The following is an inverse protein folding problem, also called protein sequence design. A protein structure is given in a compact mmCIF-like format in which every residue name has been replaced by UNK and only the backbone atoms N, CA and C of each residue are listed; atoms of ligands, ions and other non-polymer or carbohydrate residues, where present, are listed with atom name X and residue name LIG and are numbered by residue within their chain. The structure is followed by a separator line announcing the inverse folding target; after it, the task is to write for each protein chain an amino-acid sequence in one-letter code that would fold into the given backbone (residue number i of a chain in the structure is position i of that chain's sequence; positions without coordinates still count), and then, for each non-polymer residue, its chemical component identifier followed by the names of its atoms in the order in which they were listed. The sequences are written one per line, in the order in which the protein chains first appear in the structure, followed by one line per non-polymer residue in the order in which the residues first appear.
data_IF_961168626748
#
_entry.id   IF_961168626748
#
_cell.length_a   1.000
_cell.length_b   1.000
_cell.length_c   1.000
_cell.angle_alpha   90.00
_cell.angle_beta   90.00
_cell.angle_gamma   90.00
#
_symmetry.space_group_name_H-M   'P 1'
#
loop_
_entity.id
_entity.type
_entity.pdbx_description
1 polymer ?
#
# COMPACT_ATOMS: atom_id res chain seq x y z
N UNK A 1 -0.51 -4.57 -24.19
CA UNK A 1 0.04 -3.19 -24.89
C UNK A 1 -0.59 -2.18 -24.85
N UNK A 2 -0.46 -1.23 -25.75
CA UNK A 2 -1.00 0.44 -25.39
C UNK A 2 -2.65 0.35 -25.52
N UNK A 3 -2.94 -0.38 -26.15
CA UNK A 3 -4.62 -1.27 -26.44
C UNK A 3 -5.29 -1.29 -25.13
N UNK A 4 -4.19 -2.07 -23.97
CA UNK A 4 -4.79 -2.28 -22.64
C UNK A 4 -4.76 -1.31 -21.22
N UNK A 5 -6.00 -1.15 -21.36
CA UNK A 5 -6.47 -0.72 -19.48
C UNK A 5 -6.16 -1.10 -18.43
N UNK A 6 -5.51 -0.69 -17.17
CA UNK A 6 -5.21 -1.32 -16.15
C UNK A 6 -5.23 -0.20 -14.97
N UNK A 7 -6.57 -0.16 -14.42
CA UNK A 7 -6.02 1.02 -13.66
C UNK A 7 -7.46 0.55 -12.51
N UNK A 8 -7.13 0.94 -10.96
CA UNK A 8 -7.61 0.58 -10.12
C UNK A 8 -7.36 -0.87 -9.73
N UNK A 9 -6.11 -1.30 -9.64
CA UNK A 9 -5.64 -2.48 -9.42
C UNK A 9 -5.47 -2.24 -7.94
N UNK A 10 -5.46 -3.24 -6.85
CA UNK A 10 -4.62 -3.57 -5.92
C UNK A 10 -4.39 -4.89 -5.60
N UNK A 11 -2.73 -5.28 -5.40
CA UNK A 11 -2.42 -6.36 -5.34
C UNK A 11 -1.72 -6.41 -3.66
N UNK A 12 -2.54 -7.59 -3.01
CA UNK A 12 -2.20 -7.30 -1.27
C UNK A 12 -1.82 -8.67 -1.09
N UNK A 13 -0.88 -8.85 -0.45
CA UNK A 13 0.13 -10.06 0.38
C UNK A 13 0.46 -10.93 -0.44
N UNK A 14 0.65 -11.02 -1.66
CA UNK A 14 1.56 -12.09 -2.65
C UNK A 14 2.64 -12.35 -2.08
N UNK A 15 2.84 -13.37 -2.85
CA UNK A 15 4.45 -14.21 -2.40
C UNK A 15 5.84 -13.88 -2.81
N UNK A 16 4.50 -12.60 -4.05
CA UNK A 16 5.98 -12.69 -5.44
C UNK A 16 6.32 -11.06 -5.43
N UNK A 17 6.10 -10.76 -6.81
CA UNK A 17 6.51 -9.72 -6.97
C UNK A 17 4.87 -8.55 -7.35
N UNK A 18 4.18 -7.30 -6.60
CA UNK A 18 2.97 -6.82 -6.84
C UNK A 18 2.85 -6.52 -7.98
N UNK A 19 3.42 -6.08 -8.66
CA UNK A 19 3.11 -6.20 -10.25
C UNK A 19 4.37 -6.66 -11.21
N UNK A 20 4.77 -7.17 -12.30
CA UNK A 20 5.92 -7.49 -13.21
C UNK A 20 5.55 -7.51 -14.29
N UNK A 21 6.86 -6.81 -15.10
CA UNK A 21 6.20 -6.42 -16.89
C UNK A 21 7.21 -7.48 -17.41
N UNK A 22 7.05 -8.06 -18.11
CA UNK A 22 8.19 -8.51 -19.49
C UNK A 22 7.96 -7.76 -20.30
N UNK A 23 8.29 -6.53 -21.17
CA UNK A 23 8.50 -6.22 -21.78
C UNK A 23 7.38 -5.64 -22.49
N UNK A 24 7.14 -5.02 -23.83
CA UNK A 24 5.29 -4.44 -24.27
C UNK A 24 5.20 -2.84 -23.95
N UNK A 25 4.05 -2.53 -23.40
CA UNK A 25 3.64 -1.09 -23.71
C UNK A 25 2.18 -0.40 -22.76
N UNK A 26 2.23 -1.81 -22.52
CA UNK A 26 0.85 -1.07 -21.21
C UNK A 26 0.84 -0.36 -20.39
N UNK A 27 -0.19 0.70 -20.17
CA UNK A 27 0.25 1.78 -19.24
C UNK A 27 -0.60 1.81 -18.04
N UNK A 28 -0.23 2.08 -17.16
CA UNK A 28 -0.93 1.31 -15.60
C UNK A 28 -1.29 2.62 -14.85
N UNK A 29 -2.66 2.98 -14.29
CA UNK A 29 -3.16 4.03 -12.98
C UNK A 29 -4.05 3.52 -12.05
N UNK A 30 -3.73 4.29 -11.01
CA UNK A 30 -4.10 3.93 -9.67
C UNK A 30 -3.80 2.78 -9.63
N UNK A 31 -2.24 2.47 -8.70
CA UNK A 31 -1.97 0.80 -8.17
C UNK A 31 -1.59 0.94 -7.12
N UNK A 32 -1.90 0.23 -6.15
CA UNK A 32 -1.77 -0.02 -5.14
C UNK A 32 -1.53 -1.57 -4.70
N UNK A 33 -0.17 -1.76 -4.37
CA UNK A 33 0.51 -2.46 -4.32
C UNK A 33 1.22 -2.48 -2.29
N UNK A 34 0.44 -3.63 -2.01
CA UNK A 34 1.10 -3.85 -0.28
C UNK A 34 1.20 -5.13 0.31
N UNK A 35 2.09 -5.40 0.87
CA UNK A 35 2.70 -6.83 1.82
C UNK A 35 3.26 -7.43 0.87
N UNK A 36 3.36 -6.96 -0.38
CA UNK A 36 4.46 -8.11 -1.60
C UNK A 36 5.59 -8.76 -1.05
N UNK A 37 5.58 -9.92 -1.45
CA UNK A 37 6.96 -10.85 -0.71
C UNK A 37 8.49 -10.47 -0.94
N UNK A 38 7.98 -9.94 -2.61
CA UNK A 38 9.15 -10.01 -3.33
C UNK A 38 9.26 -8.55 -3.64
N UNK A 39 9.29 -8.00 -4.96
CA UNK A 39 9.57 -6.70 -5.35
C UNK A 39 7.98 -5.97 -5.31
N UNK A 40 8.02 -4.56 -4.91
CA UNK A 40 6.73 -4.21 -5.21
C UNK A 40 6.21 -3.50 -6.69
N UNK A 41 6.87 -3.12 -7.67
CA UNK A 41 6.75 -2.95 -8.77
C UNK A 41 8.06 -3.44 -9.79
N UNK A 42 8.31 -4.73 -10.42
CA UNK A 42 9.00 -4.64 -11.26
C UNK A 42 8.57 -4.26 -12.93
N UNK A 43 10.14 -3.96 -13.62
CA UNK A 43 9.99 -4.81 -15.36
C UNK A 43 10.92 -5.15 -15.50
N UNK A 44 11.33 -5.68 -16.94
CA UNK A 44 12.31 -5.99 -17.47
C UNK A 44 12.20 -6.28 -18.85
N UNK A 45 12.91 -7.47 -19.89
CA UNK A 45 12.40 -7.41 -20.94
C UNK A 45 11.84 -6.51 -21.88
N UNK A 46 12.15 -4.94 -21.68
CA UNK A 46 11.96 -4.16 -22.85
C UNK A 46 10.43 -3.29 -22.55
N UNK A 47 10.28 -3.11 -20.98
CA UNK A 47 8.55 -2.51 -21.07
C UNK A 47 9.18 -0.91 -21.28
N UNK A 48 8.29 -0.49 -21.57
CA UNK A 48 7.89 0.70 -22.53
C UNK A 48 6.44 1.78 -22.17
N UNK A 49 6.16 1.20 -21.41
CA UNK A 49 4.48 1.60 -21.07
C UNK A 49 4.71 3.17 -19.61
N UNK A 50 3.34 3.52 -19.47
CA UNK A 50 3.66 4.91 -18.32
C UNK A 50 2.74 4.26 -17.39
N UNK A 51 3.24 4.82 -15.74
CA UNK A 51 2.67 4.96 -14.74
C UNK A 51 1.92 6.05 -14.33
N UNK A 52 1.10 6.51 -13.72
CA UNK A 52 0.48 6.92 -12.73
C UNK A 52 -0.14 6.43 -11.63
N UNK A 53 -0.16 7.71 -10.27
CA UNK A 53 -0.72 7.11 -9.05
C UNK A 53 -0.46 5.48 -8.79
N UNK A 54 1.01 5.47 -8.66
CA UNK A 54 1.18 4.14 -7.91
C UNK A 54 1.72 4.17 -6.04
N UNK A 55 0.69 3.23 -5.29
CA UNK A 55 1.55 3.31 -3.96
C UNK A 55 1.97 1.77 -3.88
N UNK A 56 3.07 1.96 -3.29
CA UNK A 56 3.65 0.37 -2.74
C UNK A 56 4.24 0.91 -1.15
N UNK A 57 3.54 -0.76 -0.46
CA UNK A 57 3.78 -0.54 0.99
C UNK A 57 4.57 -1.57 1.70
N UNK A 58 5.51 -1.71 1.77
CA UNK A 58 6.27 -3.27 2.17
C UNK A 58 6.10 -3.29 4.08
N UNK A 59 5.21 -4.55 3.86
CA UNK A 59 4.91 -4.93 5.54
C UNK A 59 6.29 -5.52 6.41
N UNK A 60 6.22 -5.24 7.55
CA UNK A 60 7.80 -5.76 8.13
C UNK A 60 7.95 -7.05 8.32
N UNK A 61 8.92 -8.06 7.44
CA UNK A 61 9.78 -8.61 7.33
C UNK A 61 9.12 -9.41 6.20
N UNK A 62 8.65 -8.48 5.11
CA UNK A 62 8.02 -8.86 4.04
C UNK A 62 8.73 -8.18 2.83
N UNK A 63 8.98 -8.71 1.46
CA UNK A 63 9.38 -7.56 0.66
C UNK A 63 10.79 -7.52 0.04
N UNK A 64 11.16 -7.20 -1.11
CA UNK A 64 12.56 -6.85 -1.55
C UNK A 64 12.55 -5.37 -2.09
N UNK A 65 12.46 -4.92 -3.15
CA UNK A 65 12.37 -3.37 -3.43
C UNK A 65 11.08 -3.10 -3.62
N UNK A 66 11.23 -1.41 -3.35
CA UNK A 66 9.99 -0.86 -3.71
C UNK A 66 9.77 -0.60 -5.25
N UNK A 67 10.94 -0.94 -5.86
CA UNK A 67 11.01 -0.50 -8.06
C UNK A 67 12.43 -2.00 -8.06
N UNK A 68 12.25 -2.81 -8.76
CA UNK A 68 13.30 -3.35 -9.12
C UNK A 68 13.16 -3.16 -11.02
N UNK A 69 14.42 -2.71 -11.36
CA UNK A 69 14.17 -1.94 -12.93
C UNK A 69 15.15 -2.54 -13.64
N UNK A 70 15.09 -3.38 -14.60
CA UNK A 70 15.62 -4.00 -15.87
C UNK A 70 15.34 -3.81 -17.23
N UNK A 71 16.47 -3.65 -17.99
CA UNK A 71 16.42 -3.56 -19.65
C UNK A 71 16.12 -5.46 -19.63
N UNK A 72 17.56 -5.60 -19.87
CA UNK A 72 17.25 -7.61 -19.97
C UNK A 72 19.12 -7.68 -19.24
N UNK A 73 18.23 -8.62 -17.83
CA UNK A 73 19.67 -9.07 -17.07
C UNK A 73 20.07 -9.76 -17.85
N UNK A 74 20.53 -10.56 -19.03
CA UNK A 74 21.37 -11.50 -19.61
C UNK A 74 21.91 -10.74 -20.64
N UNK A 75 21.40 -9.39 -21.42
CA UNK A 75 22.37 -8.93 -22.37
C UNK A 75 21.44 -7.15 -22.03
N UNK A 76 21.95 -6.12 -21.58
CA UNK A 76 21.61 -5.31 -21.04
C UNK A 76 21.28 -4.17 -21.84
N UNK A 77 21.66 -4.22 -23.31
CA UNK A 77 21.78 -3.61 -24.58
C UNK A 77 20.95 -3.93 -25.60
N UNK A 78 20.31 -5.19 -25.35
CA UNK A 78 18.72 -5.53 -25.95
C UNK A 78 18.17 -4.24 -26.29
N UNK A 79 17.63 -4.72 -27.64
CA UNK A 79 16.87 -3.35 -28.16
C UNK A 79 15.88 -4.02 -28.40
N UNK A 80 13.94 -3.33 -28.50
CA UNK A 80 13.94 -2.23 -27.40
C UNK A 80 14.17 -2.56 -26.57
N UNK A 81 15.24 -0.92 -25.66
CA UNK A 81 15.54 -1.19 -24.24
C UNK A 81 14.36 -1.05 -22.77
N UNK A 82 14.08 -1.15 -21.64
CA UNK A 82 13.27 -0.84 -20.94
C UNK A 82 13.50 1.00 -20.83
N UNK A 83 12.37 1.66 -21.23
CA UNK A 83 12.14 3.09 -20.99
C UNK A 83 10.51 3.31 -20.79
N UNK A 84 10.07 3.35 -19.35
CA UNK A 84 8.71 3.97 -18.88
C UNK A 84 8.79 4.68 -18.73
N UNK A 85 7.74 5.60 -18.60
CA UNK A 85 7.36 6.87 -18.16
C UNK A 85 6.86 6.60 -16.76
N UNK A 86 6.93 6.97 -15.62
CA UNK A 86 6.38 7.30 -14.59
C UNK A 86 6.06 8.76 -13.79
N UNK A 87 4.91 8.53 -12.99
CA UNK A 87 4.87 9.87 -12.17
C UNK A 87 4.02 9.89 -10.95
N UNK A 88 4.05 10.47 -9.82
CA UNK A 88 3.23 10.06 -8.60
C UNK A 88 2.97 9.22 -8.41
N UNK A 89 4.72 8.50 -7.76
CA UNK A 89 4.15 7.32 -7.08
C UNK A 89 5.07 7.46 -5.45
N UNK A 90 4.64 7.04 -4.34
CA UNK A 90 4.95 6.68 -3.12
C UNK A 90 4.84 5.33 -2.52
N UNK A 91 6.73 5.30 -2.39
CA UNK A 91 6.70 4.52 -2.11
C UNK A 91 6.87 3.92 -0.32
N UNK A 92 7.09 3.52 0.42
CA UNK A 92 7.39 2.82 1.53
C UNK A 92 7.54 1.51 1.95
N UNK A 93 8.90 1.27 2.41
CA UNK A 93 9.42 0.60 2.82
C UNK A 93 9.34 0.19 4.76
N UNK A 94 10.07 -0.44 4.85
CA UNK A 94 10.08 -1.38 6.47
C UNK A 94 10.86 -0.96 7.40
N UNK A 95 11.88 0.11 7.29
CA UNK A 95 12.19 1.21 8.17
C UNK A 95 13.66 0.19 9.06
N UNK A 96 13.86 -0.93 8.10
CA UNK A 96 14.86 -1.83 9.00
C UNK A 96 16.03 -1.93 8.53
N UNK A 97 16.58 -1.02 7.22
CA UNK A 97 17.90 -0.37 6.81
C UNK A 97 18.85 -1.78 6.77
N UNK A 98 18.49 -2.96 6.45
CA UNK A 98 19.37 -4.21 5.72
C UNK A 98 18.47 -4.20 4.26
N UNK A 99 19.65 -3.99 3.24
CA UNK A 99 19.80 -4.78 1.63
C UNK A 99 18.61 -4.93 0.92
N UNK A 100 17.80 -3.54 1.04
CA UNK A 100 16.64 -3.26 0.01
C UNK A 100 16.74 -2.04 -0.07
N UNK A 101 16.23 -1.58 -1.86
CA UNK A 101 16.11 -0.14 -2.43
C UNK A 101 15.08 0.06 -2.70
N UNK A 102 14.58 1.47 -2.20
CA UNK A 102 13.68 2.26 -2.38
C UNK A 102 13.52 1.96 -4.50
N UNK A 103 13.89 2.36 -5.25
CA UNK A 103 14.88 2.30 -6.47
C UNK A 103 15.59 1.88 -6.85
N UNK A 104 15.75 0.78 -7.31
CA UNK A 104 16.80 -0.25 -7.99
C UNK A 104 16.79 0.06 -9.60
N UNK A 105 17.83 0.46 -9.97
CA UNK A 105 17.64 0.93 -12.00
C UNK A 105 18.93 -0.18 -12.25
N UNK A 106 18.80 -1.19 -12.92
CA UNK A 106 19.89 -1.69 -12.92
C UNK A 106 19.81 -2.65 -14.81
N UNK A 107 20.64 -3.54 -15.31
CA UNK A 107 20.86 -3.98 -16.13
C UNK A 107 20.86 -3.14 -17.47
N UNK A 108 21.18 -1.84 -17.64
CA UNK A 108 20.52 -1.22 -18.84
C UNK A 108 19.43 -0.69 -19.11
N UNK A 109 18.34 -0.54 -17.64
CA UNK A 109 17.34 0.24 -18.27
C UNK A 109 17.60 1.63 -18.37
N UNK A 110 16.39 2.24 -19.10
CA UNK A 110 16.27 3.75 -19.05
C UNK A 110 15.11 3.47 -18.21
N UNK A 111 14.70 5.27 -18.10
CA UNK A 111 13.25 5.24 -17.45
C UNK A 111 12.76 7.32 -17.22
N UNK A 112 12.03 7.44 -17.49
CA UNK A 112 11.99 8.79 -17.13
C UNK A 112 10.97 8.67 -15.76
N UNK A 113 11.20 9.44 -14.62
CA UNK A 113 10.54 8.99 -13.26
C UNK A 113 10.77 10.98 -12.98
N UNK A 114 9.09 10.38 -12.66
CA UNK A 114 8.72 11.90 -11.60
C UNK A 114 7.89 12.28 -10.51
N UNK A 115 8.12 13.10 -9.67
CA UNK A 115 7.32 13.16 -8.44
C UNK A 115 7.08 11.88 -7.36
N UNK A 116 8.47 11.32 -7.42
CA UNK A 116 8.45 10.48 -6.42
C UNK A 116 8.81 10.51 -4.91
N UNK A 117 7.95 9.91 -3.87
CA UNK A 117 7.98 9.88 -2.08
C UNK A 117 8.62 8.28 -2.48
N UNK A 118 10.02 8.35 -1.51
CA UNK A 118 11.06 6.88 -1.38
C UNK A 118 11.14 7.05 -0.03
N UNK A 119 10.35 6.20 1.17
CA UNK A 119 10.36 6.73 2.41
C UNK A 119 10.91 5.14 2.91
N UNK A 120 11.80 4.80 3.99
CA UNK A 120 12.47 3.80 4.99
C UNK A 120 13.08 2.76 4.32
N UNK A 121 13.23 2.59 3.59
CA UNK A 121 14.02 1.51 2.83
C UNK A 121 15.62 1.36 3.40
N UNK A 122 16.31 0.50 3.02
CA UNK A 122 17.83 0.51 3.06
C UNK A 122 18.63 1.40 1.94
N UNK A 123 18.48 1.59 1.16
CA UNK A 123 18.68 2.35 -0.24
C UNK A 123 17.44 3.53 -0.47
N UNK A 124 17.56 4.57 -0.66
CA UNK A 124 16.71 5.38 -0.88
C UNK A 124 16.23 4.89 -2.45
N UNK A 125 17.56 5.34 -3.68
CA UNK A 125 17.88 4.80 -4.60
C UNK A 125 18.98 4.39 -4.63
N UNK A 126 19.27 3.17 -5.77
CA UNK A 126 20.31 2.75 -6.48
C UNK A 126 20.32 2.93 -7.65
N UNK A 127 21.68 2.95 -8.47
CA UNK A 127 21.10 2.92 -10.13
C UNK A 127 23.19 2.07 -10.67
N UNK A 128 22.83 1.20 -11.09
CA UNK A 128 24.26 -0.06 -11.58
C UNK A 128 24.22 0.41 -13.11
N UNK A 129 24.73 1.59 -13.45
CA UNK A 129 25.53 2.20 -14.72
C UNK A 129 25.95 0.65 -15.84
N UNK A 130 25.52 1.14 -16.94
CA UNK A 130 26.24 0.36 -18.29
C UNK A 130 26.75 1.64 -18.90
N UNK A 131 28.03 1.96 -18.71
CA UNK A 131 29.00 3.02 -19.00
C UNK A 131 29.04 3.23 -20.64
N UNK A 132 27.93 2.57 -21.61
CA UNK A 132 28.04 3.41 -22.85
C UNK A 132 26.27 3.87 -22.92
N UNK A 133 25.73 3.91 -21.97
CA UNK A 133 23.85 4.58 -22.33
C UNK A 133 24.00 5.59 -21.33
N UNK A 134 23.07 6.34 -21.69
CA UNK A 134 22.85 7.51 -20.90
C UNK A 134 21.81 7.13 -19.65
N UNK A 135 22.00 7.69 -18.28
CA UNK A 135 21.57 7.56 -17.46
C UNK A 135 19.77 8.22 -17.31
N UNK A 136 19.05 7.27 -16.43
CA UNK A 136 17.65 7.74 -16.62
C UNK A 136 17.70 9.10 -16.10
N UNK A 137 16.20 9.64 -16.75
CA UNK A 137 15.86 11.18 -15.68
C UNK A 137 14.97 10.89 -14.63
N UNK A 138 15.35 11.56 -13.75
CA UNK A 138 14.98 11.78 -12.22
C UNK A 138 14.60 13.22 -12.15
N UNK A 139 13.17 13.29 -11.45
CA UNK A 139 12.78 14.42 -11.17
C UNK A 139 11.88 14.52 -10.01
N UNK A 140 11.77 15.58 -9.13
CA UNK A 140 10.75 15.59 -8.18
C UNK A 140 10.34 14.62 -7.16
N UNK A 141 11.73 13.98 -6.91
CA UNK A 141 12.23 13.12 -5.64
C UNK A 141 12.22 13.58 -4.16
N UNK A 142 11.41 13.35 -3.23
CA UNK A 142 11.80 13.24 -1.62
C UNK A 142 11.91 11.94 -1.09
N UNK A 143 13.03 11.79 -1.03
CA UNK A 143 13.52 10.75 -0.21
C UNK A 143 13.83 10.70 0.85
N UNK A 144 13.72 10.27 1.83
CA UNK A 144 13.52 10.81 3.17
C UNK A 144 13.00 9.48 4.78
N UNK A 145 13.66 9.09 5.43
CA UNK A 145 14.32 7.96 6.95
C UNK A 145 14.20 6.76 5.69
N UNK A 146 15.50 6.31 5.12
CA UNK A 146 16.37 5.60 4.50
C UNK A 146 17.44 5.21 5.31
N UNK A 147 18.19 3.96 4.96
CA UNK A 147 19.56 3.80 5.96
C UNK A 147 20.63 4.30 5.63
N UNK A 148 21.25 4.22 4.12
CA UNK A 148 20.99 5.45 3.16
C UNK A 148 20.86 6.25 2.35
N UNK A 149 21.37 6.85 1.75
CA UNK A 149 21.06 7.81 0.60
C UNK A 149 22.20 7.92 -0.62
N UNK A 150 21.50 7.49 -1.50
CA UNK A 150 22.51 7.13 -2.50
C UNK A 150 23.43 5.95 -3.25
N UNK A 151 23.46 5.16 -4.39
CA UNK A 151 24.20 4.89 -4.75
C UNK A 151 25.22 4.68 -4.48
N UNK A 152 25.99 3.22 -3.64
CA UNK A 152 26.74 2.90 -3.44
C UNK A 152 28.41 2.90 -4.12
N UNK A 153 28.03 3.39 -5.26
CA UNK A 153 28.68 3.30 -6.57
C UNK A 153 29.35 4.54 -7.28
N UNK A 154 28.16 5.89 -6.58
CA UNK A 154 28.71 6.98 -7.06
C UNK A 154 28.20 7.87 -8.02
N UNK A 155 27.27 7.92 -8.40
CA UNK A 155 26.80 8.12 -10.06
C UNK A 155 25.91 9.27 -8.93
N UNK A 156 25.88 10.55 -9.22
CA UNK A 156 25.02 11.37 -8.94
C UNK A 156 23.20 11.70 -9.47
N UNK A 157 22.75 11.11 -9.73
CA UNK A 157 21.21 10.96 -10.09
C UNK A 157 20.39 11.55 -9.35
N UNK A 158 20.75 11.73 -7.87
CA UNK A 158 20.19 12.48 -6.84
C UNK A 158 20.74 13.83 -6.48
N UNK A 159 21.31 14.29 -7.12
CA UNK A 159 21.58 15.80 -6.46
C UNK A 159 20.93 16.50 -6.27
N UNK A 160 21.20 17.34 -4.46
CA UNK A 160 20.18 17.66 -3.64
C UNK A 160 20.12 18.91 -4.66
N UNK A 161 19.04 19.29 -5.39
CA UNK A 161 18.59 20.59 -6.08
C UNK A 161 17.38 20.61 -5.98
N UNK A 162 16.48 21.79 -6.20
CA UNK A 162 14.98 22.32 -5.91
C UNK A 162 13.93 21.14 -6.18
N UNK A 163 14.94 20.39 -7.01
CA UNK A 163 13.91 19.48 -7.71
C UNK A 163 13.72 18.06 -6.74
N UNK A 164 14.94 17.85 -6.76
CA UNK A 164 15.57 16.67 -5.55
C UNK A 164 15.86 16.53 -4.64
N UNK A 165 15.31 16.37 -3.30
CA UNK A 165 15.44 16.72 -1.69
C UNK A 165 15.30 15.35 -1.06
N UNK A 166 16.95 15.29 -0.49
CA UNK A 166 16.98 13.91 0.51
C UNK A 166 16.96 14.96 2.11
N UNK A 167 16.41 13.88 2.79
CA UNK A 167 15.87 14.06 3.99
C UNK A 167 16.30 13.13 5.19
N UNK A 168 17.02 13.85 6.38
CA UNK A 168 16.99 12.56 7.11
C UNK A 168 16.01 11.60 7.56
N UNK A 169 14.61 12.49 7.78
CA UNK A 169 13.68 11.20 8.14
C UNK A 169 12.41 11.98 7.17
N UNK A 170 11.74 10.91 6.86
CA UNK A 170 10.50 10.96 6.10
C UNK A 170 9.66 11.90 6.79
N UNK A 171 8.69 12.37 6.74
CA UNK A 171 7.13 13.28 7.63
C UNK A 171 5.88 12.78 7.13
N UNK A 172 5.91 11.39 6.35
CA UNK A 172 4.65 11.11 5.86
C UNK A 172 3.36 10.76 7.19
N UNK A 173 2.20 10.99 7.43
CA UNK A 173 1.39 10.84 7.84
C UNK A 173 0.54 9.83 7.51
N UNK A 174 0.80 8.07 7.61
CA UNK A 174 0.11 6.82 6.71
C UNK A 174 1.07 7.09 5.66
N UNK A 175 0.15 7.12 4.36
CA UNK A 175 0.50 7.38 2.90
C UNK A 175 0.46 8.90 2.39
N UNK A 176 0.03 9.67 3.22
CA UNK A 176 -0.34 11.09 2.72
C UNK A 176 1.21 11.99 3.49
N UNK A 177 1.83 12.71 2.40
CA UNK A 177 2.73 13.41 2.43
C UNK A 177 2.93 14.76 3.74
N UNK A 178 3.53 14.86 4.11
CA UNK A 178 4.31 15.54 5.21
C UNK A 178 4.78 16.91 4.65
N UNK A 179 5.45 17.50 5.61
CA UNK A 179 6.45 18.51 5.23
C UNK A 179 7.31 18.27 4.37
N UNK A 180 8.45 17.62 4.76
CA UNK A 180 9.63 16.87 3.74
C UNK A 180 8.95 16.60 2.48
N UNK A 181 7.80 15.91 2.17
CA UNK A 181 7.91 15.47 0.61
C UNK A 181 6.84 16.58 0.22
N UNK A 182 6.19 17.29 0.73
CA UNK A 182 5.94 18.73 0.32
C UNK A 182 6.58 19.83 -0.18
N UNK A 183 7.70 19.63 0.71
CA UNK A 183 8.83 20.65 0.33
C UNK A 183 9.39 20.49 -1.16
N UNK A 184 9.26 19.24 -1.83
CA UNK A 184 10.10 19.23 -2.94
C UNK A 184 8.96 20.23 -4.66
N UNK A 185 9.45 20.73 -5.22
CA UNK A 185 9.32 21.21 -6.16
C UNK A 185 8.46 20.33 -7.53
N UNK A 186 7.30 20.01 -7.55
CA UNK A 186 6.89 18.99 -8.63
C UNK A 186 7.18 19.42 -9.85
N UNK A 187 7.00 18.37 -10.46
CA UNK A 187 7.30 18.16 -12.19
C UNK A 187 5.90 18.01 -12.35
N UNK A 188 5.56 18.88 -13.85
CA UNK A 188 3.96 18.91 -14.37
C UNK A 188 4.07 17.59 -15.05
N UNK A 189 3.49 16.73 -14.35
CA UNK A 189 3.59 15.33 -14.80
C UNK A 189 2.97 15.40 -16.66
N UNK A 190 2.00 16.15 -16.79
CA UNK A 190 1.56 16.44 -18.51
C UNK A 190 2.87 16.90 -19.29
N UNK A 191 3.89 16.62 -19.21
CA UNK A 191 5.12 17.05 -19.78
C UNK A 191 5.52 15.65 -20.42
N UNK A 192 5.25 14.58 -19.82
CA UNK A 192 5.92 13.50 -20.19
C UNK A 192 5.09 12.72 -21.43
N UNK A 193 3.73 13.33 -21.22
CA UNK A 193 2.55 12.77 -22.08
C UNK A 193 1.19 12.93 -21.73
N UNK A 194 0.38 12.42 -23.19
CA UNK A 194 -1.01 12.62 -23.27
C UNK A 194 -1.36 11.34 -22.07
N UNK A 195 -1.07 10.16 -21.89
CA UNK A 195 -1.56 9.60 -20.82
C UNK A 195 -1.60 9.92 -19.47
N UNK A 196 -0.72 11.04 -19.04
CA UNK A 196 -0.60 11.45 -17.69
C UNK A 196 -1.44 12.65 -17.53
N UNK A 197 -2.12 12.96 -16.08
CA UNK A 197 -3.23 13.92 -15.44
C UNK A 197 -2.06 14.65 -15.31
N UNK A 198 -2.52 16.18 -14.60
CA UNK A 198 -2.11 17.01 -14.13
C UNK A 198 -2.30 16.50 -12.78
N UNK A 199 -1.12 16.66 -11.67
CA UNK A 199 -0.38 16.35 -10.42
C UNK A 199 0.56 17.18 -9.70
N UNK A 200 0.27 18.61 -9.52
CA UNK A 200 1.38 19.39 -8.78
C UNK A 200 1.79 19.49 -7.60
N UNK A 201 2.17 17.73 -7.44
CA UNK A 201 2.60 17.01 -5.68
C UNK A 201 4.15 16.21 -6.30
N UNK A 202 4.96 16.18 -5.38
CA UNK A 202 5.73 14.85 -5.62
C UNK A 202 4.96 13.79 -4.70
N UNK A 203 5.06 12.28 -4.88
CA UNK A 203 4.14 11.51 -4.61
C UNK A 203 2.74 11.03 -5.09
N UNK A 204 2.31 9.89 -4.97
CA UNK A 204 0.84 9.41 -5.35
C UNK A 204 -0.13 10.14 -4.99
N UNK A 205 -0.08 10.80 -3.45
CA UNK A 205 -1.10 11.67 -3.11
C UNK A 205 -1.40 12.69 -2.83
N UNK A 206 -1.92 13.61 -3.17
CA UNK A 206 -2.50 15.28 -3.01
C UNK A 206 -2.17 15.69 -1.11
N UNK A 207 -1.53 17.01 -1.41
CA UNK A 207 -1.56 17.46 0.00
C UNK A 207 -2.82 17.86 0.41
N UNK A 208 -3.95 17.71 -0.25
CA UNK A 208 -5.25 17.96 0.60
C UNK A 208 -5.58 16.79 0.74
N UNK A 209 -5.32 15.62 0.52
CA UNK A 209 -5.69 14.40 0.62
C UNK A 209 -5.60 13.84 2.05
N UNK A 210 -6.28 13.41 2.79
CA UNK A 210 -6.66 12.64 4.43
C UNK A 210 -6.60 11.27 4.15
N UNK A 211 -5.87 10.38 5.17
CA UNK A 211 -5.70 9.34 5.05
C UNK A 211 -7.25 8.20 4.97
N UNK A 212 -8.64 9.17 6.04
CA UNK A 212 -9.74 8.72 5.78
C UNK A 212 -10.55 9.28 4.45
N UNK A 213 -9.76 10.03 3.73
CA UNK A 213 -10.33 10.30 2.40
C UNK A 213 -9.16 11.14 1.36
N UNK A 214 -9.14 10.09 0.65
CA UNK A 214 -8.36 9.75 -0.33
C UNK A 214 -8.79 8.96 -1.36
N UNK A 215 -7.95 8.82 -2.87
CA UNK A 215 -8.37 8.04 -3.82
C UNK A 215 -8.35 6.72 -4.14
N UNK A 216 -7.39 5.91 -2.95
CA UNK A 216 -7.33 5.09 -2.68
C UNK A 216 -8.78 4.06 -1.95
N UNK A 217 -9.67 5.29 -1.11
CA UNK A 217 -10.65 4.90 0.00
C UNK A 217 -12.10 4.09 -1.03
N UNK A 218 -12.67 2.63 -0.32
CA UNK A 218 -13.90 2.64 -0.42
C UNK A 218 -13.41 1.36 -1.68
N UNK A 219 -12.54 1.10 -2.03
CA UNK A 219 -12.28 -0.17 -2.90
C UNK A 219 -10.54 -0.69 -2.82
N UNK A 220 -9.89 -0.48 -2.13
CA UNK A 220 -8.38 -1.25 -1.48
C UNK A 220 -8.68 -1.26 0.25
N UNK A 221 -8.20 -2.51 0.74
CA UNK A 221 -8.21 -2.91 1.62
C UNK A 221 -6.55 -2.52 2.30
N UNK A 222 -6.20 -2.99 3.72
CA UNK A 222 -5.21 -2.71 4.73
C UNK A 222 -4.32 -1.42 3.96
N UNK A 223 -4.47 -0.40 3.76
CA UNK A 223 -3.96 0.50 3.12
C UNK A 223 -3.34 1.53 4.72
N UNK A 224 -1.68 1.26 5.29
CA UNK A 224 -1.34 1.92 6.42
C UNK A 224 -1.42 3.60 6.50
N UNK A 225 -2.04 3.98 7.63
CA UNK A 225 -2.13 5.56 8.10
C UNK A 225 -3.75 6.10 7.48
N UNK A 226 -4.25 5.07 7.83
CA UNK A 226 -5.94 5.49 7.90
C UNK A 226 -5.76 5.27 9.64
N UNK A 227 -5.31 6.27 10.38
CA UNK A 227 -5.88 6.43 11.29
C UNK A 227 -7.60 6.61 10.91
N UNK A 228 -8.20 5.73 11.19
CA UNK A 228 -9.64 6.11 10.76
C UNK A 228 -10.62 7.27 11.78
N UNK A 229 -11.14 8.14 10.85
CA UNK A 229 -12.18 8.73 11.08
C UNK A 229 -13.38 8.43 12.41
N UNK A 230 -13.15 7.53 12.69
CA UNK A 230 -14.09 6.58 13.96
C UNK A 230 -14.07 5.35 13.80
N UNK A 231 -15.15 4.98 14.54
CA UNK A 231 -15.33 3.04 14.32
C UNK A 231 -15.83 3.21 13.00
N UNK A 232 -15.35 1.96 12.12
CA UNK A 232 -15.99 1.66 10.91
C UNK A 232 -17.53 1.25 11.04
N UNK A 233 -18.65 1.59 10.06
CA UNK A 233 -20.17 0.80 9.75
C UNK A 233 -20.04 -0.15 10.49
N UNK A 234 -21.20 -0.26 11.33
CA UNK A 234 -21.44 -1.70 12.51
C UNK A 234 -20.45 -1.61 13.34
N UNK A 235 -19.87 -0.49 14.13
CA UNK A 235 -19.04 -0.72 14.99
C UNK A 235 -19.25 0.56 15.74
N UNK A 236 -18.98 0.58 17.25
CA UNK A 236 -19.28 2.02 17.74
C UNK A 236 -17.97 2.21 18.39
N UNK A 237 -17.62 3.59 18.65
CA UNK A 237 -16.66 3.80 19.53
C UNK A 237 -17.66 3.55 21.29
N UNK A 238 -15.94 3.20 21.74
CA UNK A 238 -16.16 2.91 23.37
C UNK A 238 -16.33 4.18 24.14
N UNK A 239 -15.11 5.33 24.02
CA UNK A 239 -14.72 5.94 24.70
C UNK A 239 -13.96 5.79 25.30
N UNK A 240 -13.30 4.88 25.68
CA UNK A 240 -12.44 4.52 26.61
C UNK A 240 -10.95 4.37 26.26
N UNK A 241 -9.63 4.18 26.58
CA UNK A 241 -8.21 4.64 26.35
C UNK A 241 -7.88 3.25 25.92
N UNK A 242 -6.96 3.49 24.65
CA UNK A 242 -6.85 2.45 24.07
C UNK A 242 -5.51 2.02 25.27
N UNK A 243 -4.94 0.37 25.30
CA UNK A 243 -3.72 0.77 26.69
C UNK A 243 -2.66 0.70 26.02
N UNK A 244 -1.90 1.12 27.04
CA UNK A 244 -0.47 1.88 27.40
C UNK A 244 0.32 0.48 26.22
N UNK A 245 1.14 1.50 25.44
CA UNK A 245 2.10 0.68 24.65
C UNK A 245 1.34 0.26 23.49
N UNK A 246 0.39 0.54 22.55
CA UNK A 246 -0.53 0.24 21.40
C UNK A 246 -0.38 1.69 20.64
N UNK A 247 -0.60 1.60 19.47
CA UNK A 247 -0.90 2.64 18.21
C UNK A 247 -2.34 2.99 17.95
N UNK A 248 -2.90 2.25 18.90
CA UNK A 248 -4.46 2.23 17.47
C UNK A 248 -4.90 3.68 18.36
N UNK A 249 -5.88 4.25 17.57
CA UNK A 249 -6.68 5.49 17.42
C UNK A 249 -7.47 5.04 18.25
N UNK A 250 -8.34 4.46 18.64
CA UNK A 250 -9.42 4.20 19.88
C UNK A 250 -10.01 2.93 19.87
N UNK A 251 -11.27 2.61 20.94
CA UNK A 251 -11.69 1.30 20.91
C UNK A 251 -12.75 1.68 20.17
N UNK A 252 -13.29 0.73 19.57
CA UNK A 252 -14.51 0.29 18.80
C UNK A 252 -14.97 -1.41 19.04
N UNK A 253 -16.26 -1.06 19.50
CA UNK A 253 -17.25 -2.47 19.58
C UNK A 253 -17.63 -2.51 18.85
N UNK A 254 -17.98 -3.91 18.34
CA UNK A 254 -18.50 -4.52 17.50
C UNK A 254 -19.80 -4.23 17.62
N UNK A 255 -21.10 -4.03 16.92
CA UNK A 255 -22.26 -3.84 17.00
C UNK A 255 -22.76 -5.25 16.81
N UNK A 256 -24.07 -5.56 17.79
CA UNK A 256 -24.31 -7.13 17.80
C UNK A 256 -26.00 -7.07 17.58
N UNK A 257 -26.53 -8.00 17.00
CA UNK A 257 -25.83 -9.02 16.07
C UNK A 257 -25.44 -8.34 15.29
N UNK A 258 -24.44 -9.05 14.05
CA UNK A 258 -23.93 -8.30 12.93
C UNK A 258 -25.27 -9.00 11.97
N UNK A 259 -25.64 -8.16 11.38
CA UNK A 259 -26.92 -8.45 10.31
C UNK A 259 -27.01 -7.75 8.82
N UNK A 260 -25.53 -6.93 8.59
CA UNK A 260 -25.21 -6.58 8.08
C UNK A 260 -23.73 -6.74 7.52
N UNK A 261 -23.13 -6.48 6.24
CA UNK A 261 -21.27 -6.55 5.95
C UNK A 261 -21.06 -5.43 6.86
N UNK A 262 -20.02 -5.92 7.89
CA UNK A 262 -19.18 -5.11 8.44
C UNK A 262 -17.80 -5.37 8.60
N UNK A 263 -17.06 -4.48 8.15
CA UNK A 263 -15.02 -4.87 7.82
C UNK A 263 -14.83 -4.00 9.07
N UNK A 264 -13.96 -4.21 9.60
CA UNK A 264 -12.54 -3.95 10.79
C UNK A 264 -11.37 -3.90 10.11
N UNK A 265 -11.60 -2.91 10.39
CA UNK A 265 -9.62 -2.02 9.27
C UNK A 265 -8.81 -1.87 10.52
N UNK A 266 -7.71 -1.39 9.74
CA UNK A 266 -6.08 -1.51 11.15
C UNK A 266 -6.63 -0.02 11.36
N UNK A 267 -5.78 0.43 12.76
CA UNK A 267 -6.02 1.59 13.35
C UNK A 267 -7.03 1.87 14.17
N UNK A 268 -7.78 1.16 14.48
CA UNK A 268 -8.60 0.82 15.42
C UNK A 268 -8.64 -0.42 16.27
N UNK A 269 -8.73 -0.62 17.72
CA UNK A 269 -8.78 -1.60 18.50
C UNK A 269 -10.32 -2.22 18.57
N UNK A 270 -10.18 -3.33 18.13
CA UNK A 270 -11.31 -3.74 18.34
C UNK A 270 -12.20 -4.89 19.51
N UNK A 271 -13.04 -4.40 20.11
CA UNK A 271 -13.54 -4.46 21.61
C UNK A 271 -14.97 -5.81 21.00
N UNK A 272 -14.92 -7.28 21.86
CA UNK A 272 -15.97 -8.38 21.71
C UNK A 272 -16.86 -7.82 22.80
N UNK A 273 -17.61 -7.98 22.91
CA UNK A 273 -19.07 -8.23 24.46
C UNK A 273 -19.57 -9.26 24.60
N UNK A 274 -18.84 -10.08 25.01
CA UNK A 274 -19.39 -12.14 25.12
C UNK A 274 -19.51 -12.07 23.48
N UNK A 275 -20.60 -13.30 23.28
CA UNK A 275 -20.64 -13.58 22.21
C UNK A 275 -21.01 -12.90 20.66
N UNK A 276 -20.23 -13.14 19.89
CA UNK A 276 -20.60 -12.51 18.46
C UNK A 276 -21.48 -13.02 17.67
N UNK A 277 -22.38 -13.08 17.17
CA UNK A 277 -23.21 -13.77 16.13
C UNK A 277 -23.28 -13.11 14.67
N UNK A 278 -23.05 -13.73 13.86
CA UNK A 278 -23.09 -12.91 12.46
C UNK A 278 -23.81 -13.85 11.23
N UNK A 279 -24.80 -12.88 11.09
CA UNK A 279 -26.14 -13.55 10.69
C UNK A 279 -27.17 -13.73 11.53
N UNK A 280 -28.95 -14.55 11.27
CA UNK A 280 -29.17 -14.97 11.89
C UNK A 280 -29.31 -16.22 10.69
N UNK A 281 -29.69 -17.59 11.05
CA UNK A 281 -29.56 -18.86 10.48
C UNK A 281 -30.56 -18.34 9.43
N UNK A 282 -29.89 -18.97 8.25
CA UNK A 282 -31.09 -19.04 7.50
C UNK A 282 -31.58 -20.61 7.03
N UNK A 283 -31.17 -21.20 7.64
CA UNK A 283 -31.95 -22.71 7.87
C UNK A 283 -31.23 -23.43 6.61
N UNK A 284 -31.24 -24.99 6.74
CA UNK A 284 -30.31 -25.75 6.04
C UNK A 284 -30.23 -25.60 4.46
N UNK A 285 -31.43 -25.02 4.10
CA UNK A 285 -31.41 -25.47 2.64
C UNK A 285 -31.33 -23.37 2.34
N UNK A 286 -30.36 -23.43 1.25
CA UNK A 286 -30.00 -22.01 0.45
C UNK A 286 -30.76 -21.52 -0.61
N UNK A 287 -31.45 -22.33 -1.57
CA UNK A 287 -32.52 -21.81 -2.23
C UNK A 287 -34.59 -21.67 -1.58
N UNK A 288 -33.95 -22.12 -0.07
CA UNK A 288 -35.76 -21.34 0.84
C UNK A 288 -34.70 -21.43 1.87
N UNK A 289 -34.39 -19.94 2.39
CA UNK A 289 -34.23 -19.67 2.92
C UNK A 289 -35.46 -18.83 4.30
N UNK A 290 -35.08 -19.57 5.64
CA UNK A 290 -35.88 -18.88 6.66
C UNK A 290 -36.78 -17.44 6.55
N UNK A 291 -38.00 -17.25 6.61
CA UNK A 291 -38.17 -15.84 6.98
C UNK A 291 -37.64 -14.91 7.49
N UNK A 292 -36.90 -15.28 8.26
CA UNK A 292 -36.60 -14.53 9.58
C UNK A 292 -34.67 -14.44 9.32
N UNK A 293 -34.40 -15.08 9.04
CA UNK A 293 -32.96 -15.52 8.26
C UNK A 293 -32.12 -14.23 7.86
N UNK A 294 -30.61 -13.77 8.18
CA UNK A 294 -30.13 -12.87 7.87
C UNK A 294 -28.80 -12.99 7.48
N UNK A 295 -28.26 -13.11 6.12
CA UNK A 295 -27.31 -12.99 5.38
C UNK A 295 -26.38 -11.98 5.80
N UNK A 296 -25.19 -12.20 6.92
CA UNK A 296 -24.26 -10.91 6.51
C UNK A 296 -22.84 -11.45 6.65
N UNK A 297 -22.03 -10.57 7.00
CA UNK A 297 -20.65 -10.82 6.43
C UNK A 297 -19.89 -9.98 8.04
N UNK A 298 -18.42 -10.20 8.07
CA UNK A 298 -17.96 -9.79 9.03
C UNK A 298 -16.28 -10.09 8.20
N UNK A 299 -16.04 -9.30 8.11
CA UNK A 299 -14.23 -9.35 7.30
C UNK A 299 -13.47 -8.19 8.33
N UNK A 300 -12.53 -8.80 8.60
CA UNK A 300 -11.26 -8.48 9.28
C UNK A 300 -10.54 -8.26 8.80
N UNK A 301 -9.46 -7.41 8.68
CA UNK A 301 -8.86 -6.42 7.63
C UNK A 301 -7.31 -7.60 8.54
N UNK A 302 -6.10 -7.67 7.60
CA UNK A 302 -5.21 -8.15 8.32
C UNK A 302 -4.48 -7.37 9.04
N UNK A 303 -3.72 -7.45 10.03
CA UNK A 303 -3.25 -6.49 11.34
C UNK A 303 -4.29 -5.71 12.08
N UNK A 304 -5.58 -6.18 12.13
CA UNK A 304 -6.67 -6.01 13.19
C UNK A 304 -6.29 -6.73 14.11
N UNK A 305 -6.43 -6.15 15.02
CA UNK A 305 -5.66 -6.68 16.82
C UNK A 305 -7.94 -6.68 17.36
N UNK A 306 -8.25 -7.69 17.83
CA UNK A 306 -9.96 -8.03 18.44
C UNK A 306 -9.86 -8.26 19.62
N UNK A 307 -10.21 -7.81 20.93
CA UNK A 307 -9.85 -8.52 22.32
C UNK A 307 -11.54 -8.52 23.11
N UNK A 308 -11.70 -9.26 24.35
CA UNK A 308 -12.68 -8.58 25.01
C UNK A 308 -12.42 -8.43 26.20
N UNK A 309 -13.30 -7.76 26.64
CA UNK A 309 -13.26 -7.57 27.97
C UNK A 309 -13.52 -8.73 29.02
N UNK A 310 -12.74 -9.15 29.78
CA UNK A 310 -12.38 -10.37 30.20
C UNK A 310 -14.07 -10.76 31.04
N UNK A 311 -14.78 -11.59 29.96
CA UNK A 311 -16.39 -12.24 30.52
C UNK A 311 -16.04 -13.41 31.20
N UNK A 312 -16.44 -13.24 32.53
CA UNK A 312 -17.09 -14.95 33.28
C UNK A 312 -17.66 -15.23 32.74
N UNK A 313 -17.35 -16.75 32.66
CA UNK A 313 -18.16 -17.67 31.63
C UNK A 313 -19.37 -18.43 32.97
N UNK A 314 -20.67 -17.08 32.04
CA UNK A 314 -21.60 -17.68 32.22
C UNK A 314 -22.64 -17.55 30.78
N UNK A 315 -22.52 -18.71 30.08
CA UNK A 315 -23.77 -18.86 29.04
C UNK A 315 -23.74 -20.68 29.47
N UNK A 316 -25.26 -20.29 30.10
CA UNK A 316 -26.16 -21.55 30.00
C UNK A 316 -26.92 -21.51 29.14
N UNK A 317 -26.38 -22.09 27.61
CA UNK A 317 -26.99 -22.29 26.31
C UNK A 317 -28.73 -22.11 26.83
N UNK A 318 -29.85 -21.51 26.68
CA UNK A 318 -31.15 -21.83 26.41
C UNK A 318 -31.27 -22.63 25.16
N UNK A 319 -31.87 -23.57 25.91
CA UNK A 319 -32.29 -25.10 24.92
C UNK A 319 -32.15 -26.22 25.27
N UNK A 320 -31.18 -27.01 25.69
CA UNK A 320 -31.19 -28.36 26.38
C UNK A 320 -31.68 -28.82 27.44
N UNK A 321 -32.80 -29.02 26.96
CA UNK A 321 -33.77 -30.01 28.22
C UNK A 321 -33.48 -31.44 28.07
N UNK A 322 -32.55 -31.91 28.55
CA UNK A 322 -32.48 -33.12 28.25
C UNK A 322 -32.20 -33.57 29.59
N UNK A 323 -33.13 -34.49 30.23
CA UNK A 323 -33.35 -34.74 31.46
C UNK A 323 -33.48 -36.58 30.79
N UNK A 324 -32.29 -37.15 31.59
CA UNK A 324 -32.30 -38.34 31.12
C UNK A 324 -31.29 -38.84 32.50
N UNK A 325 -31.69 -39.99 33.19
CA UNK A 325 -31.34 -40.23 34.74
C UNK A 325 -29.80 -41.53 34.40
N UNK A 326 -29.44 -41.08 35.12
CA UNK A 326 -27.92 -41.73 36.04
C UNK A 326 -27.20 -42.67 35.45
#
# INVERSE_FOLDING_TARGET
GDGTTIEFVQIHNNADDGIEFFGGTVDVKNVVLTGNDDDSFDWTDGWSGNAQFVLAVQTTGRGDNGIEADNRGSDPLLTPRSNPNMSNVTLIGRNNGSGNEGVQLRAGTDATLANFVVAGFGSGVEYDPVATLSDPALSSFAVGGNASTGDAEGIVLLNADATNQVFAADTLNGVIPGVNENAVTPTDATTLGSFFVAANYAGAFSPSETNSANWTSGWTIAVPGAAPAGCPTGTTATGEAVPAGRSESQICRINRPVTSAVTLTTGNLYELEGSTFVGVDLGPDPAAPLANGVAASLTIDPGVTIFSEGGATSDPLPGSGDTGPE
#
